data_IF_377786671060
#
_entry.id   IF_377786671060
#
_cell.length_a   1.000
_cell.length_b   1.000
_cell.length_c   1.000
_cell.angle_alpha   90.00
_cell.angle_beta   90.00
_cell.angle_gamma   90.00
#
_symmetry.space_group_name_H-M   'P 1'
#
loop_
_entity.id
_entity.type
_entity.pdbx_description
1 polymer ?
#
# COMPACT_ATOMS: atom_id res chain seq x y z
N UNK A 1 -37.64 26.77 -53.38
CA UNK A 1 -38.07 25.81 -51.95
C UNK A 1 -36.74 24.86 -52.06
N UNK A 2 -35.42 25.10 -51.75
CA UNK A 2 -34.39 24.56 -51.06
C UNK A 2 -35.32 23.33 -49.82
N UNK A 3 -34.98 22.48 -49.60
CA UNK A 3 -33.55 21.62 -50.01
C UNK A 3 -34.07 20.17 -49.81
N UNK A 4 -33.15 19.33 -50.64
CA UNK A 4 -33.17 17.66 -50.89
C UNK A 4 -31.93 17.92 -49.67
N UNK A 5 -31.78 16.48 -49.14
CA UNK A 5 -30.74 15.61 -49.30
C UNK A 5 -29.97 15.53 -47.49
N UNK A 6 -30.31 14.02 -47.44
CA UNK A 6 -29.75 12.94 -46.54
C UNK A 6 -28.85 13.87 -45.65
N UNK A 7 -28.43 13.90 -44.06
CA UNK A 7 -27.35 12.97 -43.64
C UNK A 7 -27.77 12.91 -42.21
N UNK A 8 -27.88 11.25 -41.89
CA UNK A 8 -27.79 10.49 -40.59
C UNK A 8 -26.72 11.23 -40.13
N UNK A 9 -26.64 12.38 -39.61
CA UNK A 9 -25.49 12.29 -38.35
C UNK A 9 -26.28 11.11 -37.53
N UNK A 10 -25.38 10.12 -37.36
CA UNK A 10 -25.17 9.31 -36.39
C UNK A 10 -24.32 10.40 -34.78
N UNK A 11 -25.47 10.32 -33.87
CA UNK A 11 -25.24 10.87 -32.93
C UNK A 11 -23.59 10.04 -32.17
N UNK A 12 -22.32 10.62 -32.62
CA UNK A 12 -21.33 9.85 -32.02
C UNK A 12 -20.98 10.86 -30.74
N UNK A 13 -21.39 10.08 -29.66
CA UNK A 13 -21.55 10.81 -28.57
C UNK A 13 -19.71 10.68 -27.80
N UNK A 14 -18.83 11.38 -28.82
CA UNK A 14 -17.84 11.79 -28.53
C UNK A 14 -17.41 11.68 -27.01
N UNK A 15 -17.28 10.76 -26.05
CA UNK A 15 -16.25 10.42 -24.67
C UNK A 15 -15.67 11.08 -24.80
N UNK A 16 -15.60 12.59 -24.55
CA UNK A 16 -14.78 13.80 -24.39
C UNK A 16 -15.16 15.22 -23.76
N UNK A 17 -15.54 14.69 -21.88
CA UNK A 17 -14.79 15.72 -21.33
C UNK A 17 -14.32 15.53 -20.05
N UNK A 18 -13.41 14.59 -20.37
CA UNK A 18 -12.13 13.98 -19.54
C UNK A 18 -11.36 15.50 -19.38
N UNK A 19 -11.45 16.32 -18.13
CA UNK A 19 -10.96 17.48 -17.52
C UNK A 19 -9.58 16.99 -16.59
N UNK A 20 -8.18 16.95 -16.65
CA UNK A 20 -7.56 16.59 -15.59
C UNK A 20 -7.52 17.63 -14.56
N UNK A 21 -7.97 17.83 -13.64
CA UNK A 21 -7.90 18.82 -12.59
C UNK A 21 -6.76 18.13 -11.68
N UNK A 22 -5.60 18.95 -11.18
CA UNK A 22 -5.08 18.82 -9.85
C UNK A 22 -5.72 19.57 -8.50
N UNK A 23 -5.86 18.69 -7.42
CA UNK A 23 -6.30 18.86 -6.42
C UNK A 23 -5.60 19.25 -5.17
N UNK A 24 -6.41 20.23 -4.49
CA UNK A 24 -5.21 20.98 -3.46
C UNK A 24 -4.84 20.42 -2.75
N UNK A 25 -3.69 19.78 -2.54
CA UNK A 25 -3.08 18.51 -1.16
C UNK A 25 -1.92 18.98 -0.63
N UNK A 26 -2.16 18.12 0.62
CA UNK A 26 -0.65 18.38 1.66
C UNK A 26 1.01 17.64 0.43
N UNK A 27 1.86 18.63 0.55
CA UNK A 27 2.71 18.00 0.05
C UNK A 27 4.02 17.33 1.07
N UNK A 28 4.51 15.68 0.37
CA UNK A 28 4.69 14.65 1.72
C UNK A 28 6.41 15.94 1.87
N UNK A 29 6.93 15.77 3.30
CA UNK A 29 8.39 16.26 3.78
C UNK A 29 9.41 15.35 3.44
N UNK A 30 9.13 14.13 3.22
CA UNK A 30 10.48 13.31 3.02
C UNK A 30 10.52 12.60 1.29
N UNK A 31 11.54 11.84 1.26
CA UNK A 31 11.55 10.74 0.09
C UNK A 31 11.12 9.62 0.05
N UNK A 32 10.25 9.17 1.18
CA UNK A 32 10.33 7.53 1.60
C UNK A 32 8.81 7.29 1.84
N UNK A 33 7.97 8.56 2.05
CA UNK A 33 6.26 8.29 2.80
C UNK A 33 5.93 8.45 1.37
N UNK A 34 5.90 8.89 0.38
CA UNK A 34 4.94 8.65 -1.28
C UNK A 34 3.94 8.09 -0.84
N UNK A 35 4.14 6.56 -0.41
CA UNK A 35 3.08 5.44 -0.86
C UNK A 35 1.89 5.94 0.24
N UNK A 36 2.45 6.28 1.57
CA UNK A 36 1.36 6.15 2.72
C UNK A 36 0.57 8.07 1.97
N UNK A 37 1.23 8.99 1.90
CA UNK A 37 0.21 9.97 1.60
C UNK A 37 -0.62 9.68 -0.12
N UNK A 38 -0.11 8.74 -1.23
CA UNK A 38 -1.02 8.47 -2.14
C UNK A 38 -2.08 7.47 -1.46
N UNK A 39 -1.93 6.61 -0.50
CA UNK A 39 -3.23 5.81 0.18
C UNK A 39 -4.24 6.61 0.96
N UNK A 40 -3.91 7.64 1.95
CA UNK A 40 -4.29 8.49 2.63
C UNK A 40 -5.16 9.88 1.46
N UNK A 41 -4.55 10.23 0.44
CA UNK A 41 -5.18 10.85 -0.46
C UNK A 41 -6.49 9.92 -1.22
N UNK A 42 -5.83 8.68 -1.33
CA UNK A 42 -7.30 7.75 -2.04
C UNK A 42 -8.85 7.69 -1.01
N UNK A 43 -8.09 7.37 0.38
CA UNK A 43 -8.84 7.28 1.24
C UNK A 43 -9.77 8.57 1.38
N UNK A 44 -9.20 9.44 2.03
CA UNK A 44 -9.81 11.31 1.66
C UNK A 44 -10.83 11.26 0.60
N UNK A 45 -10.12 11.28 -0.61
CA UNK A 45 -10.85 11.70 -1.68
C UNK A 45 -12.34 10.72 -2.06
N UNK A 46 -11.99 9.29 -1.82
CA UNK A 46 -13.34 8.61 -1.32
C UNK A 46 -14.00 8.87 -0.48
N UNK A 47 -14.07 9.42 0.62
CA UNK A 47 -14.64 10.06 1.89
C UNK A 47 -15.03 11.52 1.13
N UNK A 48 -14.82 11.95 0.40
CA UNK A 48 -15.17 13.40 -0.03
C UNK A 48 -14.74 14.58 1.21
N UNK A 49 -13.55 14.09 1.47
CA UNK A 49 -12.79 14.85 2.85
C UNK A 49 -11.44 15.61 2.18
N UNK A 50 -11.29 16.60 2.85
CA UNK A 50 -9.89 17.44 2.58
C UNK A 50 -8.70 16.57 2.11
N UNK A 51 -8.09 16.76 1.81
CA UNK A 51 -6.65 15.99 0.87
C UNK A 51 -5.20 16.81 1.72
N UNK A 52 -5.48 17.84 2.43
CA UNK A 52 -4.41 18.46 3.87
C UNK A 52 -4.49 17.58 5.02
N UNK A 53 -3.58 16.75 4.24
CA UNK A 53 -3.50 15.61 5.88
C UNK A 53 -1.88 16.93 6.44
N UNK A 54 -2.31 16.68 8.01
CA UNK A 54 -0.91 16.48 9.28
C UNK A 54 0.41 15.58 7.87
N UNK A 55 1.93 16.68 8.56
CA UNK A 55 2.86 15.88 7.70
C UNK A 55 3.96 16.02 8.38
N UNK A 56 4.03 16.21 10.04
CA UNK A 56 5.02 15.99 10.91
C UNK A 56 5.19 14.76 11.03
N UNK A 57 6.34 13.97 11.51
CA UNK A 57 6.92 12.47 11.84
C UNK A 57 6.17 11.62 12.26
N UNK A 58 5.86 12.38 13.57
CA UNK A 58 4.55 11.55 14.20
C UNK A 58 3.34 11.02 13.96
N UNK A 59 2.52 12.10 12.82
CA UNK A 59 1.64 11.57 12.02
C UNK A 59 1.85 10.45 10.67
N UNK A 60 3.09 10.97 10.39
CA UNK A 60 3.54 9.74 9.47
C UNK A 60 3.81 8.29 9.80
N UNK A 61 4.52 8.39 11.46
CA UNK A 61 4.63 7.31 11.59
C UNK A 61 3.31 6.86 11.96
N UNK A 62 1.87 7.43 12.64
CA UNK A 62 0.63 6.79 12.70
C UNK A 62 -0.09 6.46 11.32
N UNK A 63 0.06 6.95 10.52
CA UNK A 63 -0.59 6.42 9.56
C UNK A 63 0.00 5.28 8.76
N UNK A 64 1.30 5.19 9.04
CA UNK A 64 1.89 3.86 8.76
C UNK A 64 1.71 2.77 9.81
N UNK A 65 1.12 2.90 11.32
CA UNK A 65 0.74 2.10 11.77
C UNK A 65 -0.75 1.39 11.34
N UNK A 66 -1.48 3.06 11.37
CA UNK A 66 -3.00 2.40 11.04
C UNK A 66 -3.24 1.87 9.94
N UNK A 67 -2.05 2.16 8.29
CA UNK A 67 -2.08 1.18 7.67
C UNK A 67 -2.06 -0.05 7.64
N UNK A 68 -1.07 -0.47 8.12
CA UNK A 68 -0.71 -1.96 8.68
C UNK A 68 -1.58 -2.60 9.37
N UNK A 69 -2.64 -1.82 10.49
CA UNK A 69 -3.06 -2.90 10.91
C UNK A 69 -4.57 -2.89 9.96
N UNK A 70 -5.03 -2.21 8.84
CA UNK A 70 -5.97 -2.34 8.35
C UNK A 70 -5.72 -3.18 7.44
N UNK A 71 -4.15 -3.44 7.19
CA UNK A 71 -3.98 -4.30 6.14
C UNK A 71 -3.95 -5.65 6.71
N UNK A 72 -3.55 -5.88 8.27
CA UNK A 72 -3.52 -7.24 9.33
C UNK A 72 -4.51 -7.79 9.26
N UNK A 73 -5.72 -6.14 9.32
CA UNK A 73 -6.81 -6.75 9.91
C UNK A 73 -8.09 -7.63 8.46
N UNK A 74 -7.75 -7.35 7.45
CA UNK A 74 -8.40 -7.69 5.79
C UNK A 74 -7.76 -8.50 5.14
N UNK A 75 -6.32 -9.71 6.05
CA UNK A 75 -5.84 -10.07 5.43
C UNK A 75 -6.42 -11.50 4.62
N UNK A 76 -6.79 -12.18 3.95
CA UNK A 76 -6.82 -13.37 3.66
C UNK A 76 -6.00 -14.55 4.32
N UNK A 77 -6.66 -15.44 4.54
CA UNK A 77 -5.64 -16.50 5.19
C UNK A 77 -4.74 -17.42 4.58
N UNK A 78 -5.02 -17.49 3.79
CA UNK A 78 -3.75 -18.14 2.50
C UNK A 78 -2.19 -17.00 2.07
N UNK A 79 -2.69 -15.82 3.30
CA UNK A 79 -1.23 -15.06 3.47
C UNK A 79 -0.02 -15.57 4.64
N UNK A 80 -1.14 -16.17 5.28
CA UNK A 80 0.22 -16.81 6.60
C UNK A 80 1.04 -17.56 6.19
N UNK A 81 1.08 -18.28 4.45
CA UNK A 81 1.61 -19.35 4.42
C UNK A 81 2.90 -18.33 3.35
N UNK A 82 2.47 -17.04 3.41
CA UNK A 82 3.70 -16.38 2.65
C UNK A 82 4.98 -15.59 3.82
N UNK A 83 5.81 -15.20 3.23
CA UNK A 83 7.31 -14.50 3.78
C UNK A 83 6.97 -13.38 3.51
N UNK A 84 6.51 -12.11 4.53
CA UNK A 84 6.26 -11.12 4.25
C UNK A 84 7.20 -10.08 3.93
N UNK A 85 8.98 -10.54 3.95
CA UNK A 85 9.63 -9.85 3.10
C UNK A 85 9.65 -9.80 1.80
N UNK A 86 9.41 -11.39 1.33
CA UNK A 86 9.37 -11.55 -0.25
C UNK A 86 8.26 -11.97 -0.53
N UNK A 87 7.38 -12.15 -0.08
CA UNK A 87 5.82 -12.68 -0.80
C UNK A 87 5.88 -14.35 -1.36
N UNK A 88 6.82 -14.66 -0.87
CA UNK A 88 6.88 -16.03 -1.85
C UNK A 88 6.89 -17.16 -0.12
N UNK A 89 6.40 -18.28 -0.77
CA UNK A 89 6.56 -19.46 0.59
C UNK A 89 7.68 -20.13 0.35
N UNK A 90 8.73 -19.99 -0.47
CA UNK A 90 10.21 -20.45 -0.90
C UNK A 90 10.82 -19.32 -0.76
N UNK A 91 11.95 -19.55 0.05
CA UNK A 91 13.40 -18.21 -0.39
C UNK A 91 13.91 -18.13 -1.60
N UNK A 92 14.25 -17.34 -2.26
CA UNK A 92 14.34 -17.28 -3.65
C UNK A 92 16.46 -17.89 -3.80
N UNK A 93 16.57 -18.60 -4.64
CA UNK A 93 17.57 -19.70 -4.67
C UNK A 93 17.95 -20.70 -3.90
N UNK A 94 17.41 -20.89 -3.06
CA UNK A 94 17.13 -22.80 -2.22
C UNK A 94 15.90 -23.29 -2.23
N UNK A 95 16.24 -24.79 -2.78
CA UNK A 95 15.40 -25.85 -3.31
C UNK A 95 15.10 -26.51 -2.25
N UNK A 96 15.83 -26.61 -1.10
CA UNK A 96 15.83 -27.95 -0.63
C UNK A 96 15.41 -27.98 1.60
N UNK A 97 15.39 -27.07 1.73
CA UNK A 97 14.69 -26.46 3.14
C UNK A 97 14.29 -24.93 3.27
N UNK A 98 12.77 -25.09 3.96
CA UNK A 98 12.79 -23.57 4.31
C UNK A 98 13.16 -23.33 5.88
N UNK A 99 13.11 -22.54 6.50
CA UNK A 99 13.21 -21.64 8.13
C UNK A 99 12.41 -20.88 7.99
N UNK A 100 11.24 -20.98 8.37
CA UNK A 100 10.14 -20.24 9.28
C UNK A 100 11.26 -19.32 10.51
N UNK A 101 10.55 -18.11 10.62
CA UNK A 101 10.63 -17.66 11.96
C UNK A 101 9.60 -16.30 12.04
N UNK A 102 9.04 -16.62 13.22
CA UNK A 102 8.01 -15.46 13.36
C UNK A 102 7.81 -14.82 14.87
N UNK A 103 6.73 -13.82 15.29
CA UNK A 103 6.65 -13.16 16.77
C UNK A 103 6.10 -14.68 17.56
N UNK A 104 6.32 -15.04 18.60
CA UNK A 104 5.11 -15.77 19.08
C UNK A 104 4.13 -15.04 19.81
N UNK A 105 4.56 -13.62 20.30
CA UNK A 105 3.42 -12.52 20.70
C UNK A 105 2.53 -11.84 19.65
N UNK A 106 3.06 -12.35 18.11
CA UNK A 106 2.16 -11.48 17.14
C UNK A 106 2.07 -12.23 16.47
N UNK A 107 2.22 -13.63 16.51
CA UNK A 107 1.47 -14.77 16.15
C UNK A 107 1.10 -14.84 14.27
N UNK A 108 0.90 -13.79 14.10
CA UNK A 108 0.45 -13.36 12.42
C UNK A 108 1.28 -13.55 10.97
N UNK A 109 2.57 -12.98 11.45
CA UNK A 109 3.73 -13.00 10.58
C UNK A 109 4.76 -13.80 10.50
N UNK A 110 5.04 -14.38 9.64
CA UNK A 110 5.85 -14.96 8.91
C UNK A 110 7.15 -15.01 8.03
N UNK A 111 8.26 -14.95 8.37
CA UNK A 111 9.58 -14.85 7.36
C UNK A 111 10.42 -15.80 7.01
N UNK A 112 10.99 -15.81 6.02
CA UNK A 112 12.01 -16.82 5.82
C UNK A 112 12.97 -16.19 6.83
N UNK A 113 14.02 -17.28 7.71
CA UNK A 113 14.89 -16.58 8.04
C UNK A 113 16.01 -16.18 7.49
N UNK A 114 16.33 -16.57 5.87
CA UNK A 114 17.33 -16.20 4.95
C UNK A 114 16.98 -14.21 5.02
N UNK A 115 15.32 -14.25 4.52
CA UNK A 115 15.12 -12.74 3.75
C UNK A 115 15.45 -11.93 5.38
N UNK A 116 15.21 -12.05 6.37
CA UNK A 116 15.50 -11.45 7.33
C UNK A 116 16.90 -11.24 8.24
N UNK A 117 17.56 -12.34 7.58
CA UNK A 117 18.75 -12.33 7.76
C UNK A 117 19.63 -11.36 7.04
N UNK A 118 19.24 -11.37 5.77
CA UNK A 118 19.81 -10.72 4.90
C UNK A 118 19.31 -8.83 4.81
N UNK A 119 17.97 -8.74 5.48
CA UNK A 119 17.54 -7.67 5.87
C UNK A 119 17.57 -6.67 7.48
N UNK A 120 18.80 -7.30 7.87
CA UNK A 120 18.73 -6.64 9.32
C UNK A 120 19.44 -4.76 9.50
N UNK A 121 19.03 -4.54 8.79
CA UNK A 121 19.49 -3.31 9.29
C UNK A 121 17.74 -2.23 9.38
N UNK A 122 17.06 -3.02 9.76
CA UNK A 122 15.43 -2.48 10.15
C UNK A 122 15.35 -2.62 12.05
N UNK A 123 15.98 -1.89 12.60
CA UNK A 123 15.67 -2.00 13.93
C UNK A 123 14.21 -1.66 14.43
N UNK A 124 13.46 -2.01 14.56
CA UNK A 124 12.33 -2.30 15.32
C UNK A 124 12.03 -2.79 16.71
N UNK A 125 12.06 -2.48 18.04
CA UNK A 125 12.16 -3.59 19.03
C UNK A 125 10.30 -3.87 19.65
N UNK A 126 10.32 -4.75 19.54
CA UNK A 126 9.23 -5.47 20.41
C UNK A 126 9.75 -5.58 21.80
N UNK A 127 8.73 -4.99 23.14
CA UNK A 127 8.92 -5.25 24.15
C UNK A 127 9.53 -7.11 24.26
N UNK A 128 10.75 -6.97 24.44
CA UNK A 128 11.06 -8.28 24.83
C UNK A 128 11.78 -9.50 24.16
N UNK A 129 12.95 -9.04 23.18
CA UNK A 129 13.92 -10.10 22.27
C UNK A 129 13.80 -10.94 21.26
N UNK A 130 12.54 -10.39 20.48
CA UNK A 130 12.20 -11.00 19.17
C UNK A 130 11.70 -9.39 18.16
N UNK A 131 12.37 -9.32 17.07
CA UNK A 131 12.38 -8.45 15.73
C UNK A 131 11.17 -8.53 15.47
N UNK A 132 10.32 -7.39 15.23
CA UNK A 132 9.26 -7.01 14.60
C UNK A 132 9.66 -5.98 13.36
N UNK A 133 9.39 -6.53 12.16
CA UNK A 133 9.99 -5.61 11.27
C UNK A 133 8.87 -4.50 10.92
N UNK A 134 9.15 -3.07 11.37
CA UNK A 134 8.88 -1.49 10.88
C UNK A 134 10.02 -1.10 10.01
#
# INVERSE_FOLDING_TARGET
SFLANSNRHVHMTLWTDWEVVTLPHSKQPDSTSCGIFCLKFAEKFLHNDDLLLPSEPKDIFQYRLDILESIGKNQDSAIIELCRLCGCSMPSGKENRVQWIGCDKCGEFWFHYQCMKTNMSYNAVCESRYMCIL
#
